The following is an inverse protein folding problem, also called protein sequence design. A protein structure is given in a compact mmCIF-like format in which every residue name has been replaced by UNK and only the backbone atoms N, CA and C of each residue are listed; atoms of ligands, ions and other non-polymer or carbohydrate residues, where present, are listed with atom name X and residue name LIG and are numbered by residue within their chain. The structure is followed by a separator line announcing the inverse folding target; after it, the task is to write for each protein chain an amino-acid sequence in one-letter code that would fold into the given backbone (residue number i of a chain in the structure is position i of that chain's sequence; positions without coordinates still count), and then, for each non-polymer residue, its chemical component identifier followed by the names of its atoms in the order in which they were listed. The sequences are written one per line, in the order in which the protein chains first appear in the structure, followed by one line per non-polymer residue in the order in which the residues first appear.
data_IF_096652550544
#
_entry.id   IF_096652550544
#
_cell.length_a   1.000
_cell.length_b   1.000
_cell.length_c   1.000
_cell.angle_alpha   90.00
_cell.angle_beta   90.00
_cell.angle_gamma   90.00
#
_symmetry.space_group_name_H-M   'P 1'
#
loop_
_entity.id
_entity.type
_entity.pdbx_description
1 polymer ?
#
# COMPACT_ATOMS: atom_id res chain seq x y z
N UNK A 1 -21.24 -2.85 -1.65
CA UNK A 1 -20.07 -2.34 -1.00
C UNK A 1 -19.83 -2.50 0.29
N UNK A 2 -20.55 -1.09 0.80
CA UNK A 2 -19.95 -0.99 1.85
C UNK A 2 -20.86 -2.19 3.25
N UNK A 3 -21.65 -2.69 3.07
CA UNK A 3 -22.22 -3.84 3.92
C UNK A 3 -21.65 -5.09 3.47
N UNK A 4 -20.45 -5.57 2.18
CA UNK A 4 -20.06 -6.61 2.30
C UNK A 4 -18.21 -5.78 2.38
N UNK A 5 -17.50 -4.67 3.20
CA UNK A 5 -16.53 -4.39 3.50
C UNK A 5 -16.56 -4.63 5.32
N UNK A 6 -17.76 -4.80 6.04
CA UNK A 6 -18.28 -4.97 7.56
C UNK A 6 -17.80 -4.24 8.47
N UNK A 7 -17.69 -3.01 7.94
CA UNK A 7 -16.91 -2.55 8.48
C UNK A 7 -15.93 -1.81 8.78
N UNK A 8 -15.10 -2.51 8.47
CA UNK A 8 -13.68 -2.40 8.14
C UNK A 8 -12.99 -1.64 7.20
N UNK A 9 -12.66 -0.48 8.57
CA UNK A 9 -12.09 1.04 7.77
C UNK A 9 -11.10 0.91 6.89
N UNK A 10 -10.11 -0.51 7.03
CA UNK A 10 -8.86 -0.80 6.44
C UNK A 10 -9.75 -1.38 5.06
N UNK A 11 -11.00 -2.19 4.92
CA UNK A 11 -11.48 -2.70 3.74
C UNK A 11 -12.32 -1.56 2.98
N UNK A 12 -12.45 -0.61 3.69
CA UNK A 12 -13.50 0.59 2.83
C UNK A 12 -12.07 1.26 1.95
N UNK A 13 -11.26 1.67 2.72
CA UNK A 13 -9.99 2.75 2.21
C UNK A 13 -9.45 1.40 1.22
N UNK A 14 -8.96 0.27 0.78
CA UNK A 14 -8.83 -0.41 -0.19
C UNK A 14 -9.76 -0.50 -1.90
N UNK A 15 -10.91 -0.72 -1.25
CA UNK A 15 -11.90 -0.67 -2.27
C UNK A 15 -12.09 0.79 -2.55
N UNK A 16 -12.42 1.68 -1.93
CA UNK A 16 -12.80 2.83 -2.26
C UNK A 16 -10.90 3.41 -2.84
N UNK A 17 -10.57 3.23 -2.37
CA UNK A 17 -8.80 3.81 -3.57
C UNK A 17 -9.29 2.74 -4.28
N UNK A 18 -9.47 1.85 -4.71
CA UNK A 18 -9.61 0.67 -6.38
C UNK A 18 -10.75 1.12 -6.81
N UNK A 19 -11.48 2.42 -6.41
CA UNK A 19 -12.90 3.02 -7.11
C UNK A 19 -12.59 4.01 -7.43
N UNK A 20 -11.64 4.89 -6.86
CA UNK A 20 -11.18 6.66 -7.18
C UNK A 20 -11.20 6.90 -8.16
N UNK A 21 -11.77 7.38 -9.08
CA UNK A 21 -11.70 7.84 -10.51
C UNK A 21 -12.12 6.85 -11.43
N UNK A 22 -12.48 5.59 -11.23
CA UNK A 22 -13.02 5.12 -11.87
C UNK A 22 -14.50 5.04 -12.37
N UNK A 23 -14.88 4.61 -13.34
CA UNK A 23 -16.08 4.36 -14.48
C UNK A 23 -17.14 3.36 -13.75
N UNK A 24 -18.34 4.08 -13.40
CA UNK A 24 -19.47 2.98 -12.63
C UNK A 24 -19.31 1.76 -13.02
N UNK A 25 -18.76 1.37 -14.47
CA UNK A 25 -18.82 0.27 -14.99
C UNK A 25 -17.95 -0.92 -14.55
N UNK A 26 -16.61 -0.11 -13.50
CA UNK A 26 -15.89 -1.24 -12.86
C UNK A 26 -16.32 -1.24 -11.59
N UNK A 27 -17.16 -0.41 -11.18
CA UNK A 27 -17.68 -0.71 -9.53
C UNK A 27 -18.90 -1.62 -9.69
N UNK A 28 -19.56 -1.78 -10.94
CA UNK A 28 -20.44 -4.00 -10.87
C UNK A 28 -19.65 -4.40 -10.97
N UNK A 29 -18.41 -4.61 -11.69
CA UNK A 29 -17.52 -5.51 -11.68
C UNK A 29 -17.04 -5.72 -10.30
N UNK A 30 -16.74 -4.61 -9.31
CA UNK A 30 -16.05 -5.26 -7.85
C UNK A 30 -17.11 -5.46 -7.49
N UNK A 31 -18.50 -4.87 -7.76
CA UNK A 31 -19.51 -5.72 -6.98
C UNK A 31 -20.52 -7.06 -7.15
N UNK A 32 -19.96 -7.12 -8.23
CA UNK A 32 -20.09 -8.78 -8.88
C UNK A 32 -18.98 -9.83 -8.21
N UNK A 33 -17.69 -9.13 -8.24
CA UNK A 33 -16.65 -10.06 -6.97
C UNK A 33 -16.34 -10.02 -5.99
N UNK A 34 -17.26 -9.21 -5.38
CA UNK A 34 -17.57 -8.98 -3.64
C UNK A 34 -19.23 -9.98 -3.35
N UNK A 35 -20.00 -9.96 -4.41
CA UNK A 35 -20.90 -11.28 -4.07
C UNK A 35 -20.70 -12.50 -4.66
N UNK A 36 -19.77 -12.78 -5.60
CA UNK A 36 -19.38 -14.11 -6.10
C UNK A 36 -18.16 -14.58 -4.70
N UNK A 37 -17.29 -13.75 -4.25
CA UNK A 37 -16.57 -14.71 -3.48
C UNK A 37 -16.65 -14.32 -2.08
N UNK A 38 -17.94 -13.45 -1.45
CA UNK A 38 -18.33 -13.28 -0.06
C UNK A 38 -17.94 -12.33 0.20
N UNK A 39 -17.91 -11.92 1.82
CA UNK A 39 -17.09 -10.52 2.17
C UNK A 39 -15.56 -10.86 1.88
N UNK A 40 -14.74 -10.12 1.37
CA UNK A 40 -13.80 -9.99 0.67
C UNK A 40 -13.27 -10.35 1.71
N UNK A 41 -13.19 -9.59 2.86
CA UNK A 41 -12.35 -9.83 3.96
C UNK A 41 -12.98 -9.98 5.31
N UNK A 42 -13.24 -11.36 5.92
CA UNK A 42 -13.69 -12.21 7.04
C UNK A 42 -13.00 -11.87 8.36
N UNK A 43 -12.00 -11.50 8.25
CA UNK A 43 -11.17 -10.71 9.62
C UNK A 43 -10.16 -9.65 8.90
N UNK A 44 -9.72 -9.33 10.17
CA UNK A 44 -8.46 -8.47 9.78
C UNK A 44 -7.09 -9.16 9.14
N UNK A 45 -7.29 -10.91 9.12
CA UNK A 45 -6.40 -11.27 9.42
C UNK A 45 -6.36 -12.06 7.86
N UNK A 46 -7.20 -12.28 7.55
CA UNK A 46 -8.06 -12.17 5.95
C UNK A 46 -7.25 -10.88 4.82
N UNK A 47 -7.43 -9.61 5.72
CA UNK A 47 -6.89 -8.44 4.95
C UNK A 47 -5.55 -8.35 5.24
N UNK A 48 -4.76 -8.23 6.37
CA UNK A 48 -3.20 -8.64 5.97
C UNK A 48 -3.13 -9.56 5.41
N UNK A 49 -3.79 -11.16 5.09
CA UNK A 49 -3.29 -12.15 4.06
C UNK A 49 -2.93 -11.06 2.43
N UNK A 50 -4.36 -10.47 2.31
CA UNK A 50 -3.85 -9.89 0.98
C UNK A 50 -3.11 -8.76 0.76
N UNK A 51 -2.98 -8.43 2.20
CA UNK A 51 -1.66 -7.24 2.07
C UNK A 51 -0.16 -7.73 2.19
N UNK A 52 -0.38 -8.88 2.60
CA UNK A 52 1.46 -9.76 2.71
C UNK A 52 1.26 -10.43 0.97
N UNK A 53 0.39 -10.81 0.34
CA UNK A 53 0.69 -11.13 -0.66
C UNK A 53 1.64 -10.19 -1.33
N UNK A 54 0.83 -8.60 -1.73
CA UNK A 54 1.27 -8.18 -2.23
C UNK A 54 2.88 -7.53 -2.18
N UNK A 55 3.37 -7.53 -0.51
CA UNK A 55 4.75 -7.96 0.08
C UNK A 55 5.52 -8.67 -0.12
N UNK A 56 4.99 -9.64 -0.38
CA UNK A 56 6.10 -11.11 -0.76
C UNK A 56 6.49 -11.32 -1.83
N UNK A 57 5.80 -10.41 -3.04
CA UNK A 57 5.83 -10.09 -4.41
C UNK A 57 6.75 -8.73 -4.63
N UNK A 58 7.62 -8.85 -3.38
CA UNK A 58 8.23 -7.36 -3.78
C UNK A 58 9.62 -8.34 -3.86
N UNK A 59 11.04 -7.64 -5.07
CA UNK A 59 12.41 -8.08 -4.39
C UNK A 59 12.67 -8.00 -3.45
N UNK A 60 13.39 -9.04 -2.66
CA UNK A 60 14.31 -8.64 -1.04
C UNK A 60 14.43 -7.08 -0.84
N UNK A 61 15.46 -7.05 -1.43
CA UNK A 61 15.57 -5.37 -1.21
C UNK A 61 14.68 -4.35 -0.97
N UNK A 62 13.82 -4.59 -1.69
CA UNK A 62 12.65 -3.39 -1.77
C UNK A 62 11.37 -3.82 -0.67
N UNK A 63 11.46 -4.77 -0.78
CA UNK A 63 10.73 -5.28 0.84
C UNK A 63 11.55 -4.92 1.89
N UNK A 64 12.93 -5.14 1.94
CA UNK A 64 13.50 -4.97 3.14
C UNK A 64 13.12 -2.57 3.46
N UNK A 65 13.42 -2.24 2.45
CA UNK A 65 13.14 -0.91 2.35
C UNK A 65 11.78 -0.69 2.57
N UNK A 66 10.80 -1.44 2.04
CA UNK A 66 9.25 -0.92 2.65
C UNK A 66 9.08 -1.42 4.30
N UNK A 67 9.96 -2.61 5.10
CA UNK A 67 9.40 -2.51 6.43
C UNK A 67 10.67 -1.68 7.34
N UNK A 68 11.74 -0.91 6.67
CA UNK A 68 12.24 0.51 7.51
C UNK A 68 11.09 1.31 7.70
N UNK A 69 10.46 1.82 6.82
CA UNK A 69 9.02 2.44 6.75
C UNK A 69 8.12 2.11 7.98
N UNK A 70 8.17 1.00 8.14
CA UNK A 70 7.35 0.67 9.01
C UNK A 70 7.40 0.63 10.66
N UNK A 71 9.28 0.95 10.48
CA UNK A 71 9.88 0.97 11.97
C UNK A 71 9.24 2.48 12.83
N UNK A 72 9.10 3.45 11.88
CA UNK A 72 8.31 4.97 12.29
C UNK A 72 6.75 4.77 12.51
N UNK A 73 6.94 6.15 13.33
CA UNK A 73 5.16 6.49 13.80
C UNK A 73 4.25 5.97 13.12
N UNK A 74 3.15 5.24 12.92
CA UNK A 74 2.46 5.54 11.87
C UNK A 74 1.50 7.08 12.12
N UNK A 75 0.75 7.18 10.75
CA UNK A 75 0.24 8.72 10.45
C UNK A 75 1.28 9.95 10.58
N UNK A 76 2.44 9.15 10.95
CA UNK A 76 2.84 10.68 10.70
C UNK A 76 3.71 10.67 8.82
N UNK A 77 3.72 11.98 8.41
CA UNK A 77 4.58 11.95 7.80
C UNK A 77 6.40 12.54 7.76
N UNK A 78 6.61 11.06 6.98
CA UNK A 78 8.31 11.52 7.18
C UNK A 78 8.95 11.83 6.43
N UNK A 79 9.77 12.83 6.00
CA UNK A 79 10.53 13.54 5.19
C UNK A 79 11.34 12.21 4.20
N UNK A 80 11.11 12.53 3.05
CA UNK A 80 11.64 11.67 1.72
C UNK A 80 12.91 11.63 1.52
N UNK A 81 13.88 13.03 2.01
CA UNK A 81 15.20 12.89 2.34
C UNK A 81 15.33 12.07 3.29
N UNK A 82 15.21 11.95 4.29
CA UNK A 82 15.02 11.61 5.82
C UNK A 82 15.05 9.33 5.16
N UNK A 83 14.00 9.14 4.51
CA UNK A 83 14.03 7.94 4.36
C UNK A 83 15.23 7.56 3.32
N UNK A 84 15.54 8.46 2.18
CA UNK A 84 16.75 8.08 1.74
C UNK A 84 17.87 8.01 1.85
N UNK A 85 18.32 9.25 2.65
CA UNK A 85 19.83 9.54 3.29
C UNK A 85 19.53 7.72 4.87
N UNK A 86 18.97 7.34 5.05
CA UNK A 86 18.87 6.16 5.55
C UNK A 86 18.78 4.84 4.89
N UNK A 87 18.15 5.14 3.79
CA UNK A 87 18.74 3.95 3.15
C UNK A 87 20.13 3.83 2.38
N UNK A 88 20.65 5.10 1.98
CA UNK A 88 21.59 5.16 1.08
C UNK A 88 22.79 4.92 2.54
N UNK A 89 22.47 4.84 3.59
CA UNK A 89 23.88 4.46 4.80
C UNK A 89 23.44 3.06 5.33
N UNK A 90 22.06 2.27 5.33
CA UNK A 90 21.68 1.05 5.77
C UNK A 90 21.86 0.22 4.37
N UNK A 91 22.12 0.55 3.49
CA UNK A 91 22.17 -0.46 2.09
C UNK A 91 23.01 -0.38 1.20
N UNK A 92 24.00 0.89 1.39
CA UNK A 92 24.86 1.49 0.53
C UNK A 92 24.38 1.65 -0.52
N UNK A 93 23.45 2.10 -0.94
CA UNK A 93 22.72 2.98 -2.09
C UNK A 93 23.35 4.37 -2.64
N UNK A 94 23.70 4.45 -3.66
CA UNK A 94 23.43 5.71 -4.37
C UNK A 94 22.06 6.55 -3.89
N UNK A 95 22.20 7.76 -3.95
CA UNK A 95 21.12 8.43 -3.66
C UNK A 95 19.73 8.31 -4.99
N UNK A 96 20.08 8.17 -5.72
CA UNK A 96 19.33 7.74 -7.19
C UNK A 96 19.34 6.43 -7.08
N UNK A 97 19.76 5.12 -6.40
CA UNK A 97 19.06 4.34 -5.78
C UNK A 97 17.91 3.95 -5.07
N UNK A 98 18.85 4.87 -4.35
CA UNK A 98 17.20 4.67 -2.56
C UNK A 98 16.55 5.61 -3.12
N UNK A 99 16.52 6.67 -4.14
CA UNK A 99 14.89 7.56 -4.77
C UNK A 99 14.12 6.37 -5.25
N UNK A 100 14.79 5.62 -6.36
CA UNK A 100 14.31 5.12 -7.23
C UNK A 100 13.39 3.58 -6.36
N UNK A 101 13.75 3.43 -5.12
CA UNK A 101 13.50 2.06 -4.38
C UNK A 101 12.17 2.95 -4.00
N UNK A 102 12.15 4.17 -3.24
CA UNK A 102 11.05 5.20 -2.69
C UNK A 102 9.81 5.24 -3.91
N UNK A 103 10.16 5.78 -5.02
CA UNK A 103 9.43 5.52 -5.98
C UNK A 103 8.33 4.29 -6.76
N UNK A 104 9.48 3.42 -6.86
CA UNK A 104 8.80 1.93 -7.08
C UNK A 104 8.00 1.38 -5.66
N UNK A 105 8.06 1.66 -4.71
CA UNK A 105 7.05 1.79 -3.28
C UNK A 105 5.97 2.61 -3.76
N UNK A 106 5.98 3.46 -4.30
CA UNK A 106 4.91 4.79 -4.55
C UNK A 106 3.86 4.17 -6.07
N UNK A 107 4.39 3.51 -6.91
CA UNK A 107 3.71 2.82 -7.73
C UNK A 107 3.30 2.36 -7.45
N UNK A 108 3.82 1.13 -6.53
CA UNK A 108 2.99 0.25 -6.12
C UNK A 108 2.09 0.44 -4.68
N UNK A 109 1.69 1.68 -4.77
CA UNK A 109 0.47 1.88 -3.56
C UNK A 109 1.02 1.40 -2.14
N UNK A 110 1.67 1.27 -1.86
CA UNK A 110 2.67 0.92 -0.41
C UNK A 110 3.08 1.82 0.49
N UNK A 111 3.01 3.42 -0.31
CA UNK A 111 3.41 4.63 0.22
C UNK A 111 2.66 5.77 -0.64
N UNK A 112 2.45 6.73 -0.40
CA UNK A 112 1.67 7.92 -0.69
C UNK A 112 2.75 9.59 -0.50
N UNK A 113 3.56 9.56 -1.72
CA UNK A 113 4.41 10.79 -1.72
C UNK A 113 3.65 12.17 -2.20
N UNK A 114 4.00 12.91 -1.37
CA UNK A 114 3.07 14.53 -1.14
C UNK A 114 4.38 15.33 -1.36
N UNK A 115 3.97 16.69 -2.04
CA UNK A 115 4.71 17.88 -2.18
C UNK A 115 4.20 18.21 -1.00
N UNK A 116 4.84 19.37 -0.13
CA UNK A 116 4.61 20.17 0.40
C UNK A 116 4.29 21.78 -0.19
N UNK A 117 2.87 21.71 0.14
CA UNK A 117 2.17 22.70 -0.58
C UNK A 117 2.62 24.31 0.48
#
# INVERSE_FOLDING_TARGET
IIKRCDGLPLALEHIGGRLNGEPIEKWDGIAEDLQNKGDIYKSEEDLFRVFSTTIDFLCQQLRDCFLDIGSFPEDKRLPAASIIDMWVELYHLTEKKAFLKLFELSEKHLLNLTWRT
#
